data_IF_167146650109
#
_entry.id   IF_167146650109
#
_cell.length_a   1.000
_cell.length_b   1.000
_cell.length_c   1.000
_cell.angle_alpha   90.00
_cell.angle_beta   90.00
_cell.angle_gamma   90.00
#
_symmetry.space_group_name_H-M   'P 1'
#
loop_
_entity.id
_entity.type
_entity.pdbx_description
1 polymer ?
#
# COMPACT_ATOMS: atom_id res chain seq x y z
N UNK A 1 -14.77 24.71 9.45
CA UNK A 1 -15.14 22.91 9.63
C UNK A 1 -13.43 22.70 9.86
N UNK A 2 -13.10 21.92 11.22
CA UNK A 2 -11.93 21.26 11.49
C UNK A 2 -11.41 20.43 10.54
N UNK A 3 -10.17 20.43 10.54
CA UNK A 3 -9.09 19.25 9.86
C UNK A 3 -9.98 17.82 10.21
N UNK A 4 -10.31 17.06 10.03
CA UNK A 4 -10.40 15.74 10.39
C UNK A 4 -9.51 15.12 10.73
N UNK A 5 -9.10 14.93 11.51
CA UNK A 5 -7.42 14.46 11.85
C UNK A 5 -7.50 12.77 11.78
N UNK A 6 -6.74 12.72 10.29
CA UNK A 6 -6.87 11.17 9.65
C UNK A 6 -5.12 10.65 10.29
N UNK A 7 -6.06 9.37 10.46
CA UNK A 7 -5.20 8.60 11.89
C UNK A 7 -4.81 7.64 10.78
N UNK A 8 -3.23 6.95 10.96
CA UNK A 8 -2.05 6.88 10.61
C UNK A 8 -2.71 5.07 10.38
N UNK A 9 -3.74 3.98 11.25
CA UNK A 9 -4.49 3.40 10.63
C UNK A 9 -5.40 3.57 9.97
N UNK A 10 -6.26 4.70 9.63
CA UNK A 10 -7.23 4.49 8.47
C UNK A 10 -6.57 4.57 7.30
N UNK A 11 -5.47 5.18 7.11
CA UNK A 11 -4.83 5.20 5.72
C UNK A 11 -4.06 3.68 5.55
N UNK A 12 -3.43 3.16 6.51
CA UNK A 12 -2.94 1.69 6.54
C UNK A 12 -3.68 0.97 5.98
N UNK A 13 -5.24 0.79 6.39
CA UNK A 13 -6.49 0.10 6.18
C UNK A 13 -6.27 0.23 4.62
N UNK A 14 -6.61 1.35 4.47
CA UNK A 14 -7.02 2.05 2.60
C UNK A 14 -5.60 1.24 1.48
N UNK A 15 -4.16 1.64 2.52
CA UNK A 15 -3.25 0.82 1.75
C UNK A 15 -3.55 -0.65 1.32
N UNK A 16 -4.09 -1.61 2.70
CA UNK A 16 -4.14 -2.76 2.88
C UNK A 16 -4.71 -3.30 1.79
N UNK A 17 -6.19 -2.48 1.88
CA UNK A 17 -7.47 -2.45 0.66
C UNK A 17 -7.55 -3.19 -0.52
N UNK A 18 -6.65 -1.90 -1.11
CA UNK A 18 -6.46 -1.35 -2.33
C UNK A 18 -5.25 -2.57 -3.13
N UNK A 19 -4.33 -2.98 -1.69
CA UNK A 19 -3.02 -3.86 -2.05
C UNK A 19 -3.16 -5.11 -2.43
N UNK A 20 -5.20 -5.41 -1.54
CA UNK A 20 -5.64 -6.70 -1.46
C UNK A 20 -6.05 -7.51 -2.82
N UNK A 21 -6.80 -6.93 -3.78
CA UNK A 21 -6.79 -7.72 -5.40
C UNK A 21 -5.61 -7.74 -6.10
N UNK A 22 -6.30 -8.37 -7.16
CA UNK A 22 -5.20 -8.52 -8.11
C UNK A 22 -5.56 -7.96 -9.48
N UNK A 23 -5.13 -6.58 -9.50
CA UNK A 23 -5.54 -5.96 -11.01
C UNK A 23 -7.22 -5.07 -10.39
N UNK A 24 -6.96 -4.12 -9.92
CA UNK A 24 -8.16 -2.72 -10.06
C UNK A 24 -10.00 -3.38 -9.22
N UNK A 25 -9.75 -4.31 -8.45
CA UNK A 25 -11.60 -4.00 -7.86
C UNK A 25 -11.34 -3.51 -6.73
N UNK A 26 -10.12 -2.85 -6.48
CA UNK A 26 -10.15 -1.94 -4.87
C UNK A 26 -9.79 -0.80 -5.18
N UNK A 27 -10.29 0.35 -5.00
CA UNK A 27 -9.94 1.56 -4.99
C UNK A 27 -10.42 2.92 -3.42
N UNK A 28 -9.43 3.56 -3.19
CA UNK A 28 -9.21 3.85 -2.38
C UNK A 28 -8.85 5.56 -2.87
N UNK A 29 -9.51 6.90 -2.24
CA UNK A 29 -9.20 8.14 -2.14
C UNK A 29 -9.27 9.31 -0.81
N UNK A 30 -8.41 10.16 -0.37
CA UNK A 30 -8.35 10.67 0.63
C UNK A 30 -8.19 12.04 -0.06
N UNK A 31 -9.43 12.71 1.25
CA UNK A 31 -9.29 14.11 1.06
C UNK A 31 -8.56 14.93 1.43
N UNK A 32 -7.36 15.34 0.56
CA UNK A 32 -6.15 16.17 1.38
C UNK A 32 -7.10 17.46 2.79
N UNK A 33 -8.03 18.17 2.62
CA UNK A 33 -8.62 19.33 3.34
C UNK A 33 -9.11 18.33 4.24
N UNK A 34 -9.91 17.50 4.50
CA UNK A 34 -10.59 16.51 5.61
C UNK A 34 -9.96 16.07 6.09
N UNK A 35 -9.21 15.02 5.64
CA UNK A 35 -8.82 13.57 5.80
C UNK A 35 -9.80 12.57 5.66
N UNK A 36 -10.59 12.62 5.45
CA UNK A 36 -11.95 11.75 4.60
C UNK A 36 -11.25 10.65 3.63
N UNK A 37 -11.43 9.22 4.13
CA UNK A 37 -10.95 8.45 3.05
C UNK A 37 -12.70 7.95 2.26
N UNK A 38 -12.76 7.66 1.15
CA UNK A 38 -13.32 7.06 0.02
C UNK A 38 -12.95 6.06 -0.40
N UNK A 39 -13.84 4.92 -0.88
CA UNK A 39 -13.64 3.84 -1.02
C UNK A 39 -14.66 3.31 -1.90
N UNK A 40 -13.92 2.51 -2.77
CA UNK A 40 -14.55 1.82 -4.26
C UNK A 40 -14.10 0.27 -3.87
N UNK A 41 -15.25 -0.33 -4.12
CA UNK A 41 -14.82 -2.14 -4.38
C UNK A 41 -15.75 -2.74 -4.16
N UNK A 42 -16.19 -4.31 -4.97
CA UNK A 42 -17.33 -5.18 -4.69
C UNK A 42 -17.26 -6.36 -3.57
N UNK A 43 -16.11 -5.88 -3.15
CA UNK A 43 -16.08 -6.70 -1.83
C UNK A 43 -16.37 -6.56 -0.19
N UNK A 44 -17.13 -5.21 -0.14
CA UNK A 44 -17.70 -4.56 0.70
C UNK A 44 -18.92 -3.79 0.13
N UNK A 45 -19.77 -4.03 1.09
CA UNK A 45 -21.32 -3.31 0.92
C UNK A 45 -21.33 -2.01 1.67
N UNK A 46 -22.64 -1.53 1.45
CA UNK A 46 -22.74 -0.22 1.97
C UNK A 46 -21.09 0.68 1.97
N UNK A 47 -20.76 1.29 0.83
CA UNK A 47 -20.14 1.92 0.56
C UNK A 47 -20.34 3.53 0.37
N UNK A 48 -19.43 4.19 0.62
CA UNK A 48 -20.59 6.19 0.14
C UNK A 48 -19.92 5.91 -1.32
N UNK A 49 -20.91 6.29 -1.90
CA UNK A 49 -20.79 6.63 -3.46
C UNK A 49 -19.19 8.03 -3.61
N UNK A 50 -18.36 7.66 -4.50
CA UNK A 50 -17.53 8.33 -4.67
C UNK A 50 -17.92 10.28 -5.04
N UNK A 51 -17.20 10.88 -5.05
CA UNK A 51 -17.31 12.42 -5.18
C UNK A 51 -17.34 12.22 -6.85
N UNK A 52 -18.10 13.04 -7.50
CA UNK A 52 -18.15 12.63 -9.18
C UNK A 52 -17.13 13.53 -9.93
N UNK A 53 -16.29 14.51 -8.83
CA UNK A 53 -14.99 15.09 -9.61
C UNK A 53 -13.52 14.17 -9.22
N UNK A 54 -13.38 13.02 -8.35
CA UNK A 54 -13.02 12.57 -7.31
C UNK A 54 -11.33 12.83 -7.78
N UNK A 55 -10.87 12.06 -9.91
CA UNK A 55 -9.99 12.11 -10.24
C UNK A 55 -9.63 13.36 -10.89
N UNK A 56 -10.62 14.41 -10.70
CA UNK A 56 -10.13 15.71 -11.57
C UNK A 56 -10.00 16.42 -10.66
N UNK A 57 -9.99 16.63 -9.40
CA UNK A 57 -10.30 17.47 -8.15
C UNK A 57 -8.79 16.97 -7.50
N UNK A 58 -8.01 18.01 -7.26
CA UNK A 58 -6.74 17.83 -6.64
C UNK A 58 -6.65 17.87 -5.17
N UNK A 59 -7.97 18.22 -4.59
CA UNK A 59 -7.95 17.84 -2.90
C UNK A 59 -7.79 16.13 -2.66
N UNK A 60 -8.68 15.46 -3.82
CA UNK A 60 -8.17 13.92 -3.89
C UNK A 60 -6.92 13.16 -4.24
N UNK A 61 -6.76 12.58 -3.61
CA UNK A 61 -5.81 11.48 -3.47
C UNK A 61 -5.52 10.15 -3.52
N UNK A 62 -5.59 9.14 -4.53
CA UNK A 62 -5.84 7.86 -4.76
C UNK A 62 -4.45 7.33 -3.63
N UNK A 63 -5.08 6.57 -3.05
CA UNK A 63 -4.18 5.80 -2.28
C UNK A 63 -3.68 4.69 -3.18
N UNK A 64 -2.33 4.66 -3.21
CA UNK A 64 -1.43 3.81 -3.99
C UNK A 64 -1.37 2.48 -3.56
N UNK A 65 -1.50 0.93 -4.52
CA UNK A 65 -1.55 -0.14 -4.00
C UNK A 65 0.24 -0.83 -3.84
N UNK A 66 0.43 -1.92 -3.49
CA UNK A 66 2.07 -2.30 -2.88
C UNK A 66 2.59 -2.35 -4.53
N UNK A 67 2.34 -2.64 -5.38
CA UNK A 67 3.10 -2.19 -6.82
C UNK A 67 3.32 -1.04 -7.06
N UNK A 68 2.42 0.27 -7.36
CA UNK A 68 2.73 1.69 -7.38
C UNK A 68 3.69 2.16 -6.38
N UNK A 69 3.72 1.83 -5.27
CA UNK A 69 5.50 2.44 -4.35
C UNK A 69 6.30 1.92 -4.93
N UNK A 70 6.27 0.98 -5.84
CA UNK A 70 7.74 0.21 -6.41
C UNK A 70 9.03 0.13 -5.64
N UNK A 71 8.90 -0.72 -4.45
CA UNK A 71 9.70 -0.54 -3.18
C UNK A 71 10.84 -1.51 -3.66
N UNK A 72 10.59 -2.27 -4.62
CA UNK A 72 11.06 -3.33 -5.02
C UNK A 72 12.49 -4.20 -3.91
N UNK A 73 13.36 -4.15 -4.19
CA UNK A 73 14.54 -4.55 -3.74
C UNK A 73 14.86 -3.94 -2.34
N UNK A 74 14.53 -2.43 -2.35
CA UNK A 74 14.93 -1.96 -1.06
C UNK A 74 14.17 -2.14 0.10
N UNK A 75 12.86 -2.84 -0.09
CA UNK A 75 12.35 -2.71 0.92
C UNK A 75 11.97 -4.20 1.80
N UNK A 76 12.85 -5.46 0.61
CA UNK A 76 13.32 -6.56 1.76
C UNK A 76 15.03 -6.19 2.26
N UNK A 77 15.75 -5.71 1.65
CA UNK A 77 17.17 -4.87 2.64
C UNK A 77 16.87 -4.11 3.67
N UNK A 78 15.61 -3.22 3.79
CA UNK A 78 15.40 -2.09 5.19
C UNK A 78 14.64 -3.34 5.72
N UNK A 79 13.89 -4.06 5.50
CA UNK A 79 13.39 -5.25 6.31
C UNK A 79 14.02 -6.08 7.17
N UNK A 80 15.18 -6.57 6.08
CA UNK A 80 16.24 -7.70 6.67
C UNK A 80 16.90 -6.88 7.56
N UNK A 81 17.43 -5.61 7.57
CA UNK A 81 17.94 -5.38 8.41
C UNK A 81 18.04 -4.43 9.79
N UNK A 82 16.73 -4.42 9.65
CA UNK A 82 15.49 -4.17 10.96
C UNK A 82 14.96 -5.49 11.95
N UNK A 83 14.98 -6.42 10.99
CA UNK A 83 14.27 -7.69 11.73
C UNK A 83 15.12 -8.83 11.71
N UNK A 84 16.32 -8.97 10.88
CA UNK A 84 16.69 -10.17 10.50
C UNK A 84 18.40 -9.84 10.28
N UNK A 85 18.85 -9.25 10.93
CA UNK A 85 20.15 -8.75 11.19
C UNK A 85 21.03 -9.44 11.15
N UNK A 86 21.58 -10.73 11.27
CA UNK A 86 22.01 -11.88 11.35
C UNK A 86 21.79 -12.60 10.03
N UNK A 87 21.07 -12.53 9.69
CA UNK A 87 20.64 -13.35 8.01
C UNK A 87 20.95 -12.16 6.92
N UNK A 88 21.27 -10.87 7.18
CA UNK A 88 21.16 -9.92 6.46
C UNK A 88 21.97 -10.45 5.13
N UNK A 89 23.34 -10.42 5.64
CA UNK A 89 23.75 -11.15 4.46
C UNK A 89 23.99 -12.10 3.41
N UNK A 90 22.76 -13.31 3.76
CA UNK A 90 21.94 -14.40 3.47
C UNK A 90 21.28 -13.78 2.27
N UNK A 91 20.20 -12.90 2.83
CA UNK A 91 19.42 -11.96 2.34
C UNK A 91 20.07 -11.32 0.99
N UNK A 92 20.46 -10.74 1.35
CA UNK A 92 21.78 -9.66 0.50
C UNK A 92 21.89 -11.00 -0.78
N UNK A 93 22.45 -12.30 -0.42
CA UNK A 93 22.95 -13.08 -1.61
C UNK A 93 21.69 -13.53 -2.22
N UNK A 94 21.13 -13.74 -1.84
CA UNK A 94 19.59 -14.43 -2.67
C UNK A 94 18.97 -13.17 -3.57
N UNK A 95 18.99 -11.94 -3.15
CA UNK A 95 18.62 -10.91 -4.10
C UNK A 95 19.71 -9.92 -5.21
N UNK A 96 21.54 -10.83 -5.20
CA UNK A 96 21.74 -10.65 -5.97
C UNK A 96 21.71 -11.13 -7.25
N UNK A 97 20.48 -12.57 -7.18
CA UNK A 97 20.64 -13.54 -8.01
C UNK A 97 18.98 -13.39 -8.50
N UNK A 98 19.22 -13.81 -9.88
CA UNK A 98 17.77 -13.99 -10.72
C UNK A 98 16.54 -14.98 -10.18
N UNK A 99 15.40 -14.37 -9.14
CA UNK A 99 14.42 -15.43 -8.76
C UNK A 99 14.73 -15.70 -7.87
N UNK A 100 15.24 -13.94 -7.02
CA UNK A 100 14.97 -13.59 -5.60
C UNK A 100 14.03 -13.95 -4.77
N UNK A 101 13.16 -13.40 -5.19
CA UNK A 101 11.81 -13.62 -4.24
C UNK A 101 11.11 -14.65 -4.12
N UNK A 102 11.53 -15.65 -5.09
CA UNK A 102 11.29 -17.54 -4.74
C UNK A 102 12.04 -17.91 -3.82
N UNK A 103 13.44 -17.35 -4.04
CA UNK A 103 14.43 -18.14 -3.15
C UNK A 103 14.34 -17.47 -1.40
N UNK A 104 13.63 -16.11 -1.90
CA UNK A 104 13.61 -15.38 0.09
C UNK A 104 12.45 -15.93 0.39
N UNK A 105 11.37 -16.29 -0.36
CA UNK A 105 10.30 -17.02 0.12
C UNK A 105 10.70 -18.65 0.85
N UNK A 106 11.39 -19.31 0.13
CA UNK A 106 11.75 -20.48 0.67
C UNK A 106 12.83 -20.25 1.72
N UNK A 107 13.45 -19.37 1.90
CA UNK A 107 14.48 -18.94 3.63
C UNK A 107 13.47 -18.79 4.39
N UNK A 108 12.50 -17.94 4.25
CA UNK A 108 11.35 -17.49 5.29
C UNK A 108 10.78 -18.62 5.82
#
# INVERSE_FOLDING_TARGET
MGKGKLKWRDLEMAFEFVSAGTFSDNSAYVSRSTGKIFWEGDAVDDLEELPPDVDTNPDYVAIPNKYDLDLGNQLVMDFARGEMPEHFEEIRDIFSRRGAYRRFKNFL
#
